data_IF_029030436675
#
_entry.id   IF_029030436675
#
_cell.length_a   1.000
_cell.length_b   1.000
_cell.length_c   1.000
_cell.angle_alpha   90.00
_cell.angle_beta   90.00
_cell.angle_gamma   90.00
#
_symmetry.space_group_name_H-M   'P 1'
#
loop_
_entity.id
_entity.type
_entity.pdbx_description
1 polymer ?
#
# COMPACT_ATOMS: atom_id res chain seq x y z
N UNK A 1 -20.17 -23.82 -8.21
CA UNK A 1 -19.67 -24.61 -9.80
C UNK A 1 -20.13 -23.33 -11.05
N UNK A 2 -21.20 -23.12 -11.17
CA UNK A 2 -21.70 -22.11 -12.09
C UNK A 2 -21.21 -20.52 -11.71
N UNK A 3 -20.86 -20.20 -10.74
CA UNK A 3 -20.62 -18.61 -10.36
C UNK A 3 -19.22 -18.97 -10.42
N UNK A 4 -18.13 -20.13 -9.53
CA UNK A 4 -17.28 -19.99 -10.14
C UNK A 4 -16.46 -19.71 -11.44
N UNK A 5 -17.40 -20.57 -12.69
CA UNK A 5 -17.21 -20.86 -14.17
C UNK A 5 -17.70 -19.04 -14.26
N UNK A 6 -18.48 -18.32 -14.31
CA UNK A 6 -18.71 -16.94 -14.41
C UNK A 6 -17.64 -16.05 -14.33
N UNK A 7 -17.01 -16.51 -12.67
CA UNK A 7 -15.81 -15.65 -12.01
C UNK A 7 -14.87 -16.40 -12.96
N UNK A 8 -13.98 -17.33 -13.36
CA UNK A 8 -13.19 -17.59 -13.72
C UNK A 8 -12.69 -17.05 -15.51
N UNK A 9 -13.71 -17.67 -15.94
CA UNK A 9 -13.80 -17.49 -17.39
C UNK A 9 -13.26 -15.96 -17.96
N UNK A 10 -13.80 -14.94 -17.35
CA UNK A 10 -12.81 -13.20 -17.68
C UNK A 10 -11.97 -13.03 -17.17
N UNK A 11 -11.50 -14.00 -15.93
CA UNK A 11 -9.98 -14.11 -15.55
C UNK A 11 -9.06 -14.78 -15.72
N UNK A 12 -9.73 -15.88 -16.59
CA UNK A 12 -8.00 -16.68 -16.80
C UNK A 12 -7.45 -16.28 -18.04
N UNK A 13 -7.81 -15.40 -18.63
CA UNK A 13 -6.87 -14.88 -19.96
C UNK A 13 -5.70 -13.69 -19.10
N UNK A 14 -5.91 -13.33 -18.02
CA UNK A 14 -5.18 -12.39 -17.44
C UNK A 14 -3.61 -13.14 -17.19
N UNK A 15 -2.47 -12.24 -17.35
CA UNK A 15 -1.53 -12.54 -16.72
C UNK A 15 -1.55 -13.12 -15.18
N UNK A 16 -1.17 -13.94 -14.47
CA UNK A 16 -0.61 -14.18 -13.65
C UNK A 16 -1.42 -12.78 -12.50
N UNK A 17 -0.18 -11.94 -12.35
CA UNK A 17 -0.34 -10.89 -11.10
C UNK A 17 -1.61 -10.07 -11.99
N UNK A 18 -2.43 -9.91 -12.52
CA UNK A 18 -3.85 -9.92 -12.70
C UNK A 18 -4.47 -10.34 -12.23
N UNK A 19 -4.76 -11.77 -12.77
CA UNK A 19 -5.28 -12.89 -12.25
C UNK A 19 -5.45 -12.90 -10.48
N UNK A 20 -4.34 -12.45 -9.91
CA UNK A 20 -4.18 -12.87 -8.66
C UNK A 20 -5.23 -11.70 -7.74
N UNK A 21 -4.57 -10.19 -8.60
CA UNK A 21 -5.58 -8.97 -8.23
C UNK A 21 -7.08 -9.00 -8.32
N UNK A 22 -7.52 -8.96 -9.21
CA UNK A 22 -8.76 -9.54 -9.68
C UNK A 22 -9.97 -10.24 -8.53
N UNK A 23 -9.10 -11.72 -8.54
CA UNK A 23 -9.61 -12.95 -7.39
C UNK A 23 -9.76 -12.31 -6.31
N UNK A 24 -8.68 -11.34 -5.96
CA UNK A 24 -8.64 -10.85 -4.31
C UNK A 24 -10.23 -9.75 -4.31
N UNK A 25 -9.64 -9.01 -5.43
CA UNK A 25 -10.90 -7.37 -5.55
C UNK A 25 -12.06 -7.99 -5.17
N UNK A 26 -12.57 -9.19 -6.24
CA UNK A 26 -13.69 -9.98 -6.12
C UNK A 26 -14.44 -10.85 -4.88
N UNK A 27 -13.31 -11.46 -4.65
CA UNK A 27 -13.58 -11.97 -3.12
C UNK A 27 -13.92 -11.05 -2.30
N UNK A 28 -13.36 -9.81 -2.43
CA UNK A 28 -13.87 -8.98 -1.04
C UNK A 28 -14.99 -8.05 -1.07
N UNK A 29 -15.67 -7.68 -2.68
CA UNK A 29 -16.95 -7.68 -3.31
C UNK A 29 -17.90 -8.57 -2.90
N UNK A 30 -17.67 -9.77 -3.24
CA UNK A 30 -18.82 -10.73 -2.11
C UNK A 30 -18.23 -10.91 -0.98
N UNK A 31 -17.30 -10.51 0.05
CA UNK A 31 -17.30 -10.45 1.43
C UNK A 31 -18.55 -9.28 2.13
N UNK A 32 -18.12 -8.14 1.39
CA UNK A 32 -18.52 -7.00 1.43
C UNK A 32 -20.38 -7.21 1.65
N UNK A 33 -20.75 -7.70 0.04
CA UNK A 33 -21.92 -8.15 -0.23
C UNK A 33 -22.82 -8.98 0.62
N UNK A 34 -22.34 -10.00 1.08
CA UNK A 34 -22.85 -10.99 1.76
C UNK A 34 -22.52 -10.25 3.49
N UNK A 35 -21.73 -9.78 3.81
CA UNK A 35 -21.50 -8.60 5.22
C UNK A 35 -22.89 -7.30 5.23
N UNK A 36 -23.63 -7.52 3.92
CA UNK A 36 -24.71 -6.64 3.94
C UNK A 36 -26.24 -7.37 4.18
N UNK A 37 -25.82 -8.92 3.95
CA UNK A 37 -27.37 -9.49 3.97
C UNK A 37 -27.96 -9.79 5.77
N UNK A 38 -28.81 -9.62 6.26
CA UNK A 38 -29.26 -9.23 7.76
C UNK A 38 -28.84 -11.13 8.03
N UNK A 39 -29.45 -12.09 7.27
CA UNK A 39 -29.41 -13.53 7.55
C UNK A 39 -28.07 -13.96 7.74
N UNK A 40 -26.94 -12.95 7.18
CA UNK A 40 -25.52 -13.83 7.35
C UNK A 40 -24.92 -13.04 8.27
N UNK A 41 -25.53 -12.26 9.05
CA UNK A 41 -25.25 -11.21 10.08
C UNK A 41 -25.75 -12.32 11.85
N UNK A 42 -24.75 -13.14 11.54
CA UNK A 42 -25.08 -13.62 12.86
C UNK A 42 -23.83 -13.31 13.73
N UNK A 43 -24.09 -12.77 14.84
CA UNK A 43 -23.20 -11.94 15.70
C UNK A 43 -23.48 -10.28 15.88
N UNK A 44 -23.46 -10.10 16.97
CA UNK A 44 -23.15 -8.83 17.83
C UNK A 44 -22.39 -7.92 17.43
N UNK A 45 -21.75 -7.40 16.47
CA UNK A 45 -21.23 -6.21 16.25
C UNK A 45 -20.80 -5.20 17.15
N UNK A 46 -20.44 -6.12 18.13
CA UNK A 46 -19.54 -5.43 19.22
C UNK A 46 -17.98 -5.82 18.38
N UNK A 47 -17.93 -4.60 18.36
CA UNK A 47 -16.45 -4.03 18.23
C UNK A 47 -15.40 -5.01 18.75
N UNK A 48 -14.95 -6.25 18.10
CA UNK A 48 -14.05 -7.02 18.82
C UNK A 48 -13.52 -6.11 19.64
N UNK A 49 -13.41 -5.76 20.54
CA UNK A 49 -12.14 -5.44 21.55
C UNK A 49 -10.96 -5.48 21.44
N UNK A 50 -10.43 -4.75 20.46
CA UNK A 50 -8.85 -4.99 20.32
C UNK A 50 -8.08 -5.05 21.19
N UNK A 51 -7.09 -5.99 21.10
CA UNK A 51 -6.00 -5.87 22.41
C UNK A 51 -5.01 -4.41 21.83
N UNK A 52 -5.42 -3.21 22.98
CA UNK A 52 -4.57 -1.84 22.48
C UNK A 52 -3.68 -1.92 24.11
N UNK A 53 -2.93 -0.67 24.23
CA UNK A 53 -2.07 -0.53 25.10
C UNK A 53 -1.23 -1.43 25.98
N UNK A 54 -0.85 -2.41 25.00
CA UNK A 54 0.39 -3.40 25.47
C UNK A 54 1.87 -2.62 25.47
N UNK A 55 2.67 -2.71 26.94
CA UNK A 55 4.00 -2.34 27.08
C UNK A 55 4.60 -2.28 25.53
N UNK A 56 5.10 -1.36 25.32
CA UNK A 56 5.68 -0.86 23.49
C UNK A 56 7.55 -1.22 24.13
N UNK A 57 8.12 -1.78 23.30
CA UNK A 57 9.44 -2.05 23.27
C UNK A 57 10.28 -1.30 23.81
N UNK A 58 11.32 -1.09 24.05
CA UNK A 58 12.59 0.06 23.80
C UNK A 58 11.77 1.15 24.48
N UNK A 59 10.53 1.32 24.58
CA UNK A 59 9.91 3.07 25.07
C UNK A 59 10.59 3.28 26.41
N UNK A 60 10.85 2.70 27.46
CA UNK A 60 11.38 2.84 29.22
C UNK A 60 12.75 3.60 28.53
N UNK A 61 13.71 2.47 27.50
CA UNK A 61 15.34 2.84 27.06
C UNK A 61 15.25 4.04 26.62
N UNK A 62 13.99 4.63 25.63
CA UNK A 62 14.12 5.82 24.89
C UNK A 62 13.61 7.01 25.46
N UNK A 63 12.76 6.77 26.19
CA UNK A 63 12.58 8.60 27.66
C UNK A 63 12.86 8.23 28.71
N UNK A 64 13.34 7.10 29.31
CA UNK A 64 14.50 6.86 30.59
C UNK A 64 15.83 6.57 30.55
N UNK A 65 16.38 6.27 29.81
CA UNK A 65 17.61 6.03 29.48
C UNK A 65 17.80 4.70 29.99
N UNK A 66 19.20 4.19 30.11
CA UNK A 66 19.67 3.14 30.68
C UNK A 66 19.91 3.22 31.93
N UNK A 67 19.65 3.00 32.90
CA UNK A 67 19.57 2.41 34.54
C UNK A 67 18.35 2.96 35.56
N UNK A 68 17.50 3.33 34.89
CA UNK A 68 16.36 3.77 35.53
C UNK A 68 15.48 2.54 35.49
N UNK A 69 14.73 2.21 36.67
CA UNK A 69 13.24 1.11 36.93
C UNK A 69 12.28 1.76 36.58
N UNK A 70 10.86 0.99 36.11
CA UNK A 70 9.57 1.83 36.10
C UNK A 70 8.86 0.90 37.00
N UNK A 71 8.00 1.25 37.65
CA UNK A 71 7.22 0.54 38.28
C UNK A 71 6.33 1.51 39.82
N UNK A 72 5.38 1.03 40.36
CA UNK A 72 4.38 1.02 41.18
C UNK A 72 5.42 1.93 42.19
N UNK A 73 6.63 0.89 42.33
CA UNK A 73 7.31 1.07 43.87
C UNK A 73 8.30 2.43 43.44
N UNK A 74 8.75 2.79 42.15
CA UNK A 74 9.82 3.64 42.10
C UNK A 74 10.02 4.76 41.94
N UNK A 75 10.92 5.98 41.32
CA UNK A 75 10.34 7.26 41.00
C UNK A 75 9.07 7.62 40.48
N UNK A 76 9.31 6.52 39.32
CA UNK A 76 8.88 6.83 37.89
C UNK A 76 7.86 5.51 37.88
N UNK A 77 6.47 6.04 38.00
CA UNK A 77 5.69 5.02 37.38
C UNK A 77 5.45 4.28 36.16
N UNK A 78 5.46 5.33 35.45
CA UNK A 78 5.60 4.64 34.06
C UNK A 78 6.66 5.76 32.81
N UNK A 79 6.96 4.87 31.35
CA UNK A 79 8.22 5.31 30.40
C UNK A 79 7.55 6.75 30.18
N UNK A 80 6.13 6.94 30.16
CA UNK A 80 5.83 8.71 30.24
C UNK A 80 5.82 9.26 31.32
N UNK A 81 6.05 8.68 32.40
CA UNK A 81 6.78 9.70 33.68
C UNK A 81 7.85 10.25 33.48
N UNK A 82 9.17 9.50 32.99
CA UNK A 82 10.41 10.29 32.69
C UNK A 82 10.58 11.24 31.57
N UNK A 83 9.21 11.07 30.62
CA UNK A 83 9.01 12.11 29.44
C UNK A 83 8.98 13.38 29.88
N UNK A 84 8.42 13.63 30.82
CA UNK A 84 8.03 15.44 31.58
C UNK A 84 9.11 15.54 32.55
N UNK A 85 10.46 14.81 32.99
CA UNK A 85 11.21 15.06 33.70
C UNK A 85 12.34 15.62 32.91
N UNK A 86 12.68 16.78 33.68
CA UNK A 86 13.53 17.77 33.10
C UNK A 86 15.25 17.37 33.45
N UNK A 87 15.42 17.03 34.51
CA UNK A 87 16.88 16.16 35.60
C UNK A 87 17.33 14.83 34.47
N UNK A 88 15.70 13.90 33.99
CA UNK A 88 16.67 13.13 33.22
C UNK A 88 17.02 12.93 31.91
N UNK A 89 18.06 13.02 31.17
CA UNK A 89 18.83 13.02 30.02
C UNK A 89 18.24 12.03 29.47
N UNK A 90 17.40 11.71 28.71
CA UNK A 90 16.76 10.27 27.82
C UNK A 90 17.63 10.33 26.77
N UNK A 91 18.14 9.39 25.88
CA UNK A 91 18.00 9.39 24.06
C UNK A 91 17.10 10.59 22.90
N UNK A 92 15.57 10.54 23.71
CA UNK A 92 14.71 11.40 23.00
C UNK A 92 14.62 12.71 23.87
N UNK A 93 15.23 13.17 24.84
CA UNK A 93 15.47 14.86 24.60
C UNK A 93 17.03 14.88 23.72
N UNK A 94 17.61 14.20 23.66
CA UNK A 94 19.19 14.70 22.99
C UNK A 94 18.59 14.62 21.44
N UNK A 95 17.52 13.62 21.09
CA UNK A 95 16.87 14.12 19.82
C UNK A 95 16.25 15.28 19.48
N UNK A 96 15.59 15.55 20.50
CA UNK A 96 14.43 16.35 20.51
C UNK A 96 15.23 17.84 20.32
N UNK A 97 16.93 18.21 21.20
CA UNK A 97 17.27 18.99 21.03
C UNK A 97 18.16 18.78 19.61
N UNK A 98 18.47 17.60 19.43
CA UNK A 98 19.22 17.90 17.59
C UNK A 98 18.06 18.38 16.51
N UNK A 99 16.92 17.95 17.18
CA UNK A 99 15.98 18.43 15.58
C UNK A 99 15.84 19.76 16.10
N UNK A 100 16.04 20.57 17.30
CA UNK A 100 15.10 22.17 17.59
C UNK A 100 13.39 21.72 18.08
N UNK A 101 13.00 20.73 18.36
CA UNK A 101 12.03 20.74 18.81
C UNK A 101 11.20 21.46 19.99
N UNK A 102 10.79 22.18 19.44
CA UNK A 102 10.26 23.40 20.55
C UNK A 102 8.24 23.32 20.93
N UNK A 103 8.29 23.66 22.06
CA UNK A 103 6.59 23.74 22.47
C UNK A 103 6.59 25.06 22.27
N UNK A 104 5.03 25.76 22.46
CA UNK A 104 4.60 26.78 22.36
C UNK A 104 5.61 28.12 23.23
N UNK A 105 5.96 27.11 24.42
CA UNK A 105 6.70 28.26 25.48
C UNK A 105 8.02 28.19 25.24
N UNK A 106 8.61 28.22 23.90
CA UNK A 106 10.12 27.59 23.71
C UNK A 106 10.82 26.67 24.17
N UNK A 107 10.53 25.87 25.05
CA UNK A 107 11.19 25.05 25.68
C UNK A 107 11.63 23.91 24.67
N UNK A 108 12.74 22.74 24.79
CA UNK A 108 13.28 21.76 24.29
C UNK A 108 12.28 20.46 24.34
N UNK A 109 11.18 20.13 23.47
CA UNK A 109 10.52 19.16 23.87
C UNK A 109 11.45 17.20 23.85
N UNK A 110 10.68 16.67 24.22
CA UNK A 110 11.49 15.22 23.99
C UNK A 110 10.98 14.65 22.57
N UNK A 111 11.87 13.99 21.71
CA UNK A 111 11.46 13.27 20.65
C UNK A 111 9.84 12.13 20.97
N UNK A 112 9.18 12.65 20.16
CA UNK A 112 7.93 11.19 20.09
C UNK A 112 8.49 9.87 20.09
N UNK A 113 7.87 9.32 20.63
CA UNK A 113 8.13 7.63 20.31
C UNK A 113 8.25 6.96 19.11
N UNK A 114 7.23 7.23 18.19
CA UNK A 114 7.36 7.07 16.61
C UNK A 114 8.52 7.67 16.35
N UNK A 115 9.37 8.11 16.74
CA UNK A 115 10.70 8.72 15.87
C UNK A 115 11.65 7.43 16.29
N UNK A 116 11.65 7.08 17.09
CA UNK A 116 12.41 5.94 17.37
C UNK A 116 12.19 4.56 16.30
N UNK A 117 10.95 4.20 16.54
CA UNK A 117 10.61 3.45 15.09
C UNK A 117 10.89 3.55 13.75
N UNK A 118 10.72 5.42 13.52
CA UNK A 118 11.07 5.45 12.52
C UNK A 118 12.22 5.64 11.94
N UNK A 119 13.29 5.68 12.86
CA UNK A 119 14.52 5.36 12.83
C UNK A 119 14.98 4.10 12.91
N UNK A 120 14.73 2.97 13.36
CA UNK A 120 14.50 1.54 12.89
C UNK A 120 13.98 0.98 12.27
N UNK A 121 12.71 1.63 11.76
CA UNK A 121 12.42 1.89 10.29
C UNK A 121 13.64 1.47 9.13
N UNK A 122 13.59 3.48 9.50
CA UNK A 122 14.81 3.30 8.01
C UNK A 122 15.99 2.45 7.93
N UNK A 123 16.33 2.34 9.04
CA UNK A 123 17.51 1.40 9.38
C UNK A 123 17.68 0.16 8.20
N UNK A 124 16.39 -0.35 9.20
CA UNK A 124 16.12 -2.12 8.66
C UNK A 124 15.73 -1.93 7.15
N UNK A 125 15.46 -0.61 6.51
CA UNK A 125 14.54 -0.39 5.26
C UNK A 125 16.50 -1.03 4.31
N UNK A 126 17.06 0.36 4.84
CA UNK A 126 18.59 0.57 4.34
C UNK A 126 19.37 -0.73 4.33
N UNK A 127 19.28 -1.69 5.30
CA UNK A 127 19.84 -3.23 5.38
C UNK A 127 18.98 -3.85 4.37
N UNK A 128 18.42 -4.03 4.24
CA UNK A 128 16.84 -5.11 3.45
C UNK A 128 17.44 -4.37 2.57
N UNK A 129 17.17 -3.42 1.95
CA UNK A 129 17.84 -3.31 0.38
C UNK A 129 19.59 -3.34 0.28
N UNK A 130 20.27 -3.37 0.86
CA UNK A 130 21.73 -3.52 0.88
C UNK A 130 22.08 -4.91 0.68
N UNK A 131 21.45 -5.70 1.32
CA UNK A 131 21.45 -7.30 1.62
C UNK A 131 20.80 -7.16 0.25
N UNK A 132 19.34 -7.52 -0.16
CA UNK A 132 18.98 -7.84 -1.36
C UNK A 132 19.71 -7.33 -2.60
N UNK A 133 20.25 -6.28 -2.48
CA UNK A 133 21.51 -6.17 -4.03
C UNK A 133 22.54 -6.50 -4.12
N UNK A 134 23.09 -6.89 -2.77
CA UNK A 134 24.19 -8.09 -2.66
C UNK A 134 23.80 -9.17 -2.66
N UNK A 135 22.83 -9.74 -2.71
CA UNK A 135 21.77 -11.27 -3.11
C UNK A 135 22.26 -11.00 -4.62
N UNK A 136 21.32 -10.20 -4.88
CA UNK A 136 20.56 -10.29 -6.50
C UNK A 136 22.31 -10.21 -7.99
N UNK A 137 22.75 -9.76 -6.87
CA UNK A 137 24.18 -9.23 -7.78
C UNK A 137 25.23 -10.52 -7.08
N UNK A 138 24.79 -11.70 -6.63
CA UNK A 138 25.73 -12.97 -6.04
C UNK A 138 25.11 -14.38 -7.31
N UNK A 139 25.96 -15.18 -7.35
CA UNK A 139 26.08 -16.01 -8.48
C UNK A 139 24.14 -16.63 -7.97
N UNK A 140 24.28 -16.61 -7.12
CA UNK A 140 22.33 -16.95 -6.48
C UNK A 140 21.51 -16.57 -7.17
N UNK A 141 21.46 -14.85 -7.01
CA UNK A 141 20.60 -14.19 -8.03
C UNK A 141 20.96 -14.67 -9.08
N UNK A 142 21.84 -14.34 -9.64
CA UNK A 142 22.19 -15.31 -11.33
C UNK A 142 21.27 -16.43 -11.53
N UNK A 143 21.23 -17.38 -10.78
CA UNK A 143 20.52 -18.88 -11.42
C UNK A 143 19.51 -18.29 -10.85
N UNK A 144 18.65 -17.34 -10.49
CA UNK A 144 17.38 -17.18 -9.95
C UNK A 144 16.67 -16.57 -11.22
N UNK A 145 17.67 -15.62 -11.96
CA UNK A 145 16.96 -15.29 -13.18
C UNK A 145 17.17 -15.75 -14.32
N UNK A 146 17.98 -16.67 -14.36
CA UNK A 146 17.90 -18.31 -15.08
C UNK A 146 16.75 -19.26 -15.23
N UNK A 147 16.15 -19.49 -13.69
CA UNK A 147 14.95 -20.02 -13.47
C UNK A 147 13.93 -19.09 -13.85
N UNK A 148 14.23 -18.12 -13.92
CA UNK A 148 12.99 -17.32 -14.21
C UNK A 148 12.81 -16.98 -15.68
N UNK A 149 13.24 -16.91 -16.83
CA UNK A 149 13.54 -16.96 -17.78
C UNK A 149 13.34 -18.22 -18.80
N UNK A 150 13.64 -19.86 -18.20
CA UNK A 150 13.54 -21.17 -18.40
C UNK A 150 13.80 -22.02 -17.58
N UNK A 151 13.09 -22.88 -17.22
CA UNK A 151 13.30 -23.56 -15.38
C UNK A 151 13.50 -25.07 -16.13
N UNK A 152 13.29 -25.29 -16.94
CA UNK A 152 13.53 -26.46 -17.68
C UNK A 152 15.15 -26.66 -18.46
N UNK A 153 15.56 -25.60 -18.95
CA UNK A 153 16.93 -25.44 -19.13
C UNK A 153 18.23 -25.29 -18.16
N UNK A 154 17.25 -24.57 -16.72
CA UNK A 154 17.96 -24.45 -15.90
C UNK A 154 18.41 -25.65 -15.14
N UNK A 155 17.35 -26.49 -14.99
CA UNK A 155 17.65 -27.83 -14.72
C UNK A 155 18.60 -28.85 -15.12
N UNK A 156 18.44 -28.91 -16.63
CA UNK A 156 19.18 -29.46 -17.59
C UNK A 156 20.99 -29.30 -16.72
N UNK A 157 21.03 -27.69 -16.58
CA UNK A 157 22.35 -27.43 -16.34
C UNK A 157 22.80 -27.99 -14.75
N UNK A 158 22.07 -29.07 -14.10
CA UNK A 158 22.19 -29.52 -13.09
C UNK A 158 21.80 -28.60 -11.79
N UNK A 159 21.09 -27.55 -12.07
CA UNK A 159 20.76 -26.28 -10.68
C UNK A 159 19.21 -26.88 -9.94
N UNK A 160 18.96 -27.09 -8.98
CA UNK A 160 18.40 -27.51 -8.26
C UNK A 160 17.00 -26.39 -8.47
N UNK A 161 16.17 -26.10 -8.71
CA UNK A 161 15.04 -25.36 -8.75
C UNK A 161 14.10 -24.78 -7.77
N UNK A 162 13.88 -26.28 -7.09
CA UNK A 162 13.00 -26.15 -6.17
C UNK A 162 13.92 -25.81 -5.12
N UNK A 163 14.51 -25.98 -4.65
CA UNK A 163 15.55 -25.48 -3.08
C UNK A 163 16.25 -23.73 -3.55
N UNK A 164 16.14 -23.54 -4.83
CA UNK A 164 16.32 -21.84 -5.19
C UNK A 164 15.17 -21.58 -5.10
N UNK A 165 13.84 -21.58 -5.58
CA UNK A 165 12.53 -21.47 -5.33
C UNK A 165 12.09 -21.22 -3.98
N UNK A 166 12.26 -22.48 -3.13
CA UNK A 166 11.99 -22.53 -1.35
C UNK A 166 12.44 -21.34 -0.61
N UNK A 167 14.16 -21.40 -1.39
CA UNK A 167 15.36 -20.33 -0.17
C UNK A 167 14.80 -18.84 -1.15
N UNK A 168 14.43 -18.40 -2.17
CA UNK A 168 13.89 -17.04 -2.53
C UNK A 168 12.02 -16.67 -1.73
N UNK A 169 11.36 -17.87 -1.87
CA UNK A 169 10.32 -17.62 -1.10
C UNK A 169 10.12 -17.98 0.43
N UNK A 170 11.28 -18.21 1.22
CA UNK A 170 11.57 -18.19 2.63
C UNK A 170 12.04 -16.95 2.94
N UNK A 171 13.00 -16.56 2.01
CA UNK A 171 13.82 -15.25 1.90
C UNK A 171 12.77 -14.04 1.85
N UNK A 172 12.00 -13.83 0.90
CA UNK A 172 10.48 -13.00 0.73
C UNK A 172 9.85 -12.99 2.26
N UNK A 173 9.44 -13.80 2.71
CA UNK A 173 8.81 -14.48 4.08
C UNK A 173 9.01 -13.83 5.26
N UNK A 174 10.54 -13.92 5.37
CA UNK A 174 11.35 -13.11 6.23
C UNK A 174 11.15 -11.89 6.41
N UNK A 175 11.27 -10.77 5.21
CA UNK A 175 11.15 -9.70 5.04
C UNK A 175 9.73 -9.28 5.35
N UNK A 176 8.97 -10.09 4.54
CA UNK A 176 8.04 -9.76 5.30
C UNK A 176 7.44 -9.69 6.61
N UNK A 177 7.67 -10.93 7.29
CA UNK A 177 7.19 -11.19 8.76
C UNK A 177 8.17 -9.95 9.43
N UNK A 178 9.27 -9.54 9.26
CA UNK A 178 10.00 -8.08 9.74
C UNK A 178 9.28 -6.65 9.54
N UNK A 179 8.53 -6.68 8.02
CA UNK A 179 7.80 -5.74 8.36
C UNK A 179 6.23 -5.76 8.51
N UNK A 180 6.03 -6.77 8.81
CA UNK A 180 4.54 -6.80 9.58
C UNK A 180 4.65 -6.80 11.02
N UNK A 181 5.65 -7.49 11.50
CA UNK A 181 6.31 -6.98 12.92
C UNK A 181 6.36 -5.49 13.17
N UNK A 182 7.40 -4.62 12.48
CA UNK A 182 7.25 -3.41 12.48
C UNK A 182 5.75 -2.07 12.13
N UNK A 183 4.85 -3.36 11.63
CA UNK A 183 3.62 -2.94 11.21
C UNK A 183 2.68 -2.42 12.53
N UNK A 184 2.50 -3.95 12.84
CA UNK A 184 1.92 -4.24 14.37
C UNK A 184 2.32 -3.71 15.62
N UNK A 185 4.08 -2.98 15.34
CA UNK A 185 4.18 -2.23 16.35
C UNK A 185 3.98 -0.65 16.57
N UNK A 186 4.12 -0.35 14.77
CA UNK A 186 3.29 1.48 14.82
C UNK A 186 1.73 0.99 15.09
N UNK A 187 0.81 0.08 15.09
CA UNK A 187 -0.26 0.25 15.54
C UNK A 187 -0.65 0.74 16.39
N UNK A 188 0.42 -0.08 17.95
CA UNK A 188 -0.06 0.36 19.15
C UNK A 188 -1.45 -1.03 19.87
N UNK A 189 -2.47 -1.29 18.71
CA UNK A 189 -3.20 -2.15 19.26
C UNK A 189 -3.86 -2.88 17.66
N UNK A 190 -4.18 -3.77 17.98
CA UNK A 190 -5.55 -4.53 16.84
C UNK A 190 -6.63 -4.24 16.70
N UNK A 191 -7.45 -3.54 15.81
CA UNK A 191 -9.00 -3.00 15.74
C UNK A 191 -9.45 -4.41 15.01
N UNK A 192 -10.51 -5.19 14.90
CA UNK A 192 -11.11 -5.30 13.29
C UNK A 192 -10.67 -4.55 12.24
N UNK A 193 -11.01 -3.12 12.42
CA UNK A 193 -11.49 -2.45 11.33
C UNK A 193 -10.19 -1.95 10.40
N UNK A 194 -8.78 -2.07 11.11
CA UNK A 194 -7.41 -1.62 10.69
C UNK A 194 -6.87 -2.83 9.65
N UNK A 195 -7.78 -4.02 9.82
CA UNK A 195 -7.27 -5.35 9.05
C UNK A 195 -8.42 -5.75 7.74
N UNK A 196 -9.02 -4.40 7.32
CA UNK A 196 -9.98 -4.56 6.33
C UNK A 196 -8.82 -4.33 5.20
N UNK A 197 -9.34 -5.48 4.07
CA UNK A 197 -8.56 -5.76 3.06
C UNK A 197 -8.11 -4.50 1.91
N UNK A 198 -9.05 -3.86 2.36
CA UNK A 198 -9.25 -2.23 1.16
C UNK A 198 -8.61 -1.17 2.20
N UNK A 199 -8.06 -1.15 3.37
CA UNK A 199 -7.02 -0.54 4.01
C UNK A 199 -5.42 -0.67 3.86
N UNK A 200 -5.36 -1.99 3.87
CA UNK A 200 -3.83 -2.70 4.35
C UNK A 200 -3.29 -3.46 3.15
N UNK A 201 -4.21 -4.66 2.29
CA UNK A 201 -3.35 -5.07 1.11
C UNK A 201 -3.76 -4.52 -0.22
N UNK A 202 -4.75 -3.69 -0.36
CA UNK A 202 -4.27 -3.06 -1.39
C UNK A 202 -3.68 -2.19 -1.46
N UNK A 203 -3.51 -1.17 -1.13
CA UNK A 203 -2.30 -0.22 -0.77
C UNK A 203 -0.64 -0.50 -1.00
N UNK A 204 -0.49 -1.61 -0.32
CA UNK A 204 0.39 -2.74 -0.37
C UNK A 204 0.91 -3.17 -2.10
N UNK A 205 -0.42 -3.62 -2.48
CA UNK A 205 -0.27 -4.14 -4.20
C UNK A 205 -0.29 -2.56 -4.90
N UNK A 206 -1.01 -1.45 -4.65
CA UNK A 206 -1.17 -0.64 -5.37
C UNK A 206 0.57 0.07 -5.36
N UNK A 207 0.90 -0.15 -4.24
CA UNK A 207 2.22 0.89 -4.83
C UNK A 207 3.69 -0.06 -4.78
N UNK A 208 3.36 -1.84 -5.06
CA UNK A 208 3.84 -2.58 -5.68
C UNK A 208 3.85 -2.52 -7.26
N UNK A 209 2.76 -2.03 -7.89
CA UNK A 209 2.36 -1.85 -9.18
C UNK A 209 2.96 -0.58 -9.83
N UNK A 210 2.57 0.36 -8.63
CA UNK A 210 3.34 1.73 -9.20
C UNK A 210 4.76 2.09 -9.48
N UNK A 211 5.39 0.93 -8.35
CA UNK A 211 6.82 0.91 -8.17
C UNK A 211 7.59 0.09 -9.69
N UNK A 212 7.05 -0.97 -10.03
CA UNK A 212 7.48 -1.68 -10.95
C UNK A 212 7.96 -3.03 -10.80
N UNK A 213 7.80 -4.36 -11.36
CA UNK A 213 8.18 -5.30 -10.86
C UNK A 213 9.79 -5.87 -11.08
N UNK A 214 10.72 -6.51 -10.38
CA UNK A 214 11.81 -6.48 -10.68
C UNK A 214 12.33 -5.73 -10.31
N UNK A 215 12.19 -4.44 -9.99
CA UNK A 215 13.79 -3.60 -9.28
C UNK A 215 13.33 -2.85 -8.00
N UNK A 216 14.28 -3.07 -7.19
CA UNK A 216 14.32 -2.61 -5.58
C UNK A 216 14.13 -0.98 -6.28
N UNK A 217 14.53 -0.43 -7.14
CA UNK A 217 14.31 1.21 -6.67
C UNK A 217 12.88 1.52 -7.01
N UNK A 218 12.38 0.79 -8.03
CA UNK A 218 10.78 1.30 -8.28
C UNK A 218 9.92 0.90 -7.29
N UNK A 219 10.43 0.24 -6.55
CA UNK A 219 9.73 -0.25 -5.34
C UNK A 219 9.28 0.65 -4.13
N UNK A 220 10.59 1.29 -3.74
CA UNK A 220 10.39 2.51 -2.74
C UNK A 220 9.84 3.59 -3.28
N UNK A 221 9.57 4.14 -4.73
CA UNK A 221 9.29 5.16 -4.75
C UNK A 221 7.93 4.84 -5.08
N UNK A 222 7.33 3.77 -5.54
CA UNK A 222 6.28 3.66 -5.48
C UNK A 222 5.27 3.25 -4.08
N UNK A 223 5.89 2.74 -2.90
CA UNK A 223 5.89 2.87 -1.53
C UNK A 223 5.87 4.30 -1.24
N UNK A 224 7.04 4.83 -1.49
CA UNK A 224 7.03 6.56 -1.26
C UNK A 224 5.31 7.54 -1.80
N UNK A 225 5.41 7.30 -2.74
CA UNK A 225 4.57 7.78 -3.45
C UNK A 225 2.82 7.16 -2.87
N UNK A 226 2.67 6.05 -2.77
CA UNK A 226 0.89 5.83 -1.85
C UNK A 226 0.94 6.46 -0.31
N UNK A 227 2.36 6.51 0.06
CA UNK A 227 2.21 7.20 1.37
C UNK A 227 2.42 8.55 1.54
N UNK A 228 2.64 9.28 0.98
CA UNK A 228 2.63 10.56 0.72
C UNK A 228 1.29 10.67 0.32
N UNK A 229 0.49 10.36 -0.68
CA UNK A 229 -0.59 10.26 -1.20
C UNK A 229 -1.86 10.07 -0.07
N UNK A 230 -1.77 8.78 0.78
CA UNK A 230 -2.22 8.45 2.28
C UNK A 230 -2.15 10.23 3.14
N UNK A 231 -0.90 10.25 3.29
CA UNK A 231 -0.81 11.84 3.99
C UNK A 231 -1.78 12.88 3.59
N UNK A 232 -1.98 13.23 2.10
CA UNK A 232 -2.50 13.71 1.79
C UNK A 232 -3.50 13.98 1.83
N UNK A 233 -4.83 12.96 1.49
CA UNK A 233 -5.72 12.57 1.88
C UNK A 233 -6.36 12.70 3.44
N UNK A 234 -5.14 12.72 4.67
CA UNK A 234 -5.17 12.43 5.95
C UNK A 234 -5.22 14.33 5.98
N UNK A 235 -4.75 14.46 5.66
CA UNK A 235 -4.87 16.52 5.88
C UNK A 235 -6.27 16.89 4.92
N UNK A 236 -6.63 16.38 3.95
CA UNK A 236 -7.58 16.53 3.42
C UNK A 236 -8.60 16.44 4.12
N UNK A 237 -8.98 15.09 4.76
CA UNK A 237 -9.93 14.79 5.68
C UNK A 237 -9.81 15.88 7.38
N UNK A 238 -8.32 15.67 7.58
CA UNK A 238 -8.67 16.98 8.72
C UNK A 238 -9.21 18.10 8.28
N UNK A 239 -8.89 18.76 6.86
CA UNK A 239 -9.55 20.15 6.34
C UNK A 239 -11.07 19.96 6.85
N UNK A 240 -11.51 19.58 6.50
CA UNK A 240 -13.13 19.26 6.67
C UNK A 240 -13.66 19.74 8.11
N UNK A 241 -12.72 18.89 9.12
CA UNK A 241 -13.38 19.51 10.46
C UNK A 241 -13.57 21.12 10.78
N UNK A 242 -12.82 21.94 10.10
CA UNK A 242 -13.72 23.21 10.15
C UNK A 242 -13.77 24.46 8.94
N UNK A 243 -14.25 25.29 8.65
CA UNK A 243 -14.31 25.76 7.28
C UNK A 243 -13.06 27.19 7.62
N UNK A 244 -12.55 26.86 8.49
CA UNK A 244 -11.42 27.97 8.82
C UNK A 244 -9.97 27.37 8.87
N UNK A 245 -10.00 25.95 8.19
CA UNK A 245 -8.71 25.41 8.31
C UNK A 245 -8.30 25.54 6.84
N UNK A 246 -7.05 25.57 6.35
CA UNK A 246 -6.56 25.37 5.25
C UNK A 246 -6.68 23.86 3.99
N UNK A 247 -7.18 24.48 2.87
CA UNK A 247 -7.76 23.58 2.04
C UNK A 247 -8.97 22.96 2.34
N UNK A 248 -9.72 23.49 3.37
CA UNK A 248 -11.09 23.36 3.56
C UNK A 248 -12.02 23.33 2.20
N UNK A 249 -11.96 24.33 1.32
CA UNK A 249 -13.08 24.60 0.05
C UNK A 249 -12.30 23.49 -1.01
N UNK A 250 -11.32 23.03 -1.19
CA UNK A 250 -10.82 22.13 -2.16
C UNK A 250 -11.41 20.94 -1.65
N UNK A 251 -11.42 20.52 -0.09
CA UNK A 251 -11.80 19.09 0.20
C UNK A 251 -13.30 18.87 0.29
N UNK A 252 -13.93 19.98 0.42
CA UNK A 252 -15.65 20.55 0.09
C UNK A 252 -15.83 20.29 -1.46
N UNK A 253 -15.21 20.47 -2.58
CA UNK A 253 -15.38 20.73 -3.90
C UNK A 253 -15.12 19.09 -4.01
N UNK A 254 -14.30 18.20 -3.79
CA UNK A 254 -14.04 16.83 -3.97
C UNK A 254 -14.95 16.09 -3.55
N UNK A 255 -15.93 16.03 -2.34
CA UNK A 255 -16.84 15.76 -1.43
C UNK A 255 -18.00 16.20 -2.56
N UNK A 256 -18.44 16.72 -2.82
CA UNK A 256 -19.44 17.58 -3.66
C UNK A 256 -19.15 16.86 -4.75
N UNK A 257 -18.25 16.35 -5.20
CA UNK A 257 -17.75 16.14 -7.10
C UNK A 257 -18.22 14.22 -6.49
N UNK A 258 -17.82 13.77 -5.50
CA UNK A 258 -18.08 12.59 -5.32
C UNK A 258 -19.81 12.02 -4.92
N UNK A 259 -19.60 13.12 -4.28
CA UNK A 259 -21.40 12.75 -4.01
C UNK A 259 -22.01 13.32 -5.67
N UNK A 260 -21.88 13.81 -6.40
CA UNK A 260 -22.29 14.24 -7.88
C UNK A 260 -22.53 12.64 -8.11
N UNK A 261 -21.04 12.35 -8.28
CA UNK A 261 -20.52 10.57 -8.99
C UNK A 261 -21.56 9.57 -8.59
N UNK A 262 -22.26 9.73 -7.24
CA UNK A 262 -22.98 8.40 -6.41
C UNK A 262 -24.48 8.84 -6.88
N UNK A 263 -24.67 9.59 -6.58
CA UNK A 263 -26.60 10.22 -6.45
C UNK A 263 -27.08 10.39 -7.81
N UNK A 264 -26.05 11.12 -9.16
CA UNK A 264 -26.97 11.83 -10.19
C UNK A 264 -26.08 10.55 -11.20
N UNK A 265 -26.30 9.10 -11.25
CA UNK A 265 -25.59 8.21 -11.75
C UNK A 265 -26.37 8.06 -13.54
N UNK A 266 -27.09 8.55 -13.72
CA UNK A 266 -27.86 9.22 -14.79
C UNK A 266 -26.96 9.99 -15.82
N UNK A 267 -26.45 11.06 -15.05
CA UNK A 267 -25.81 12.50 -15.68
C UNK A 267 -24.69 11.98 -15.77
N UNK A 268 -24.01 10.78 -15.10
CA UNK A 268 -22.73 10.20 -14.95
C UNK A 268 -22.29 9.29 -16.24
N UNK A 269 -23.81 8.50 -16.30
CA UNK A 269 -23.27 7.34 -17.36
C UNK A 269 -22.93 7.75 -18.75
N UNK A 270 -24.35 9.44 -19.17
CA UNK A 270 -24.15 9.98 -20.13
C UNK A 270 -22.90 10.37 -20.50
N UNK A 271 -22.04 10.94 -19.61
CA UNK A 271 -20.58 11.44 -19.71
C UNK A 271 -19.78 10.37 -20.57
N UNK A 272 -20.45 8.99 -19.95
CA UNK A 272 -19.30 8.19 -19.88
C UNK A 272 -19.71 7.43 -21.53
N UNK A 273 -20.84 7.83 -22.12
CA UNK A 273 -21.48 7.64 -23.23
C UNK A 273 -20.97 8.13 -24.35
N UNK A 274 -21.04 9.58 -23.68
CA UNK A 274 -20.43 10.62 -24.72
C UNK A 274 -18.84 10.53 -24.50
N UNK A 275 -17.80 9.89 -23.59
CA UNK A 275 -16.80 9.88 -23.84
C UNK A 275 -15.96 8.37 -24.60
N UNK A 276 -17.37 7.62 -24.58
CA UNK A 276 -17.50 6.39 -25.18
C UNK A 276 -17.36 6.34 -26.67
N UNK A 277 -18.20 7.24 -27.51
CA UNK A 277 -18.62 7.74 -28.35
C UNK A 277 -17.04 8.55 -29.07
N UNK A 278 -17.00 9.49 -28.14
CA UNK A 278 -15.36 10.27 -28.56
C UNK A 278 -14.22 9.45 -29.18
N UNK A 279 -14.28 8.42 -28.48
CA UNK A 279 -13.09 7.24 -28.02
C UNK A 279 -13.02 6.51 -29.60
N UNK A 280 -14.55 6.13 -29.78
CA UNK A 280 -14.62 5.35 -31.17
C UNK A 280 -14.11 6.17 -32.44
N UNK A 281 -14.92 7.53 -32.17
CA UNK A 281 -14.95 8.60 -33.05
C UNK A 281 -13.17 9.23 -33.81
N UNK A 282 -12.58 9.34 -32.33
CA UNK A 282 -10.75 9.33 -32.31
C UNK A 282 -10.46 8.34 -32.85
N UNK A 283 -10.88 7.48 -32.91
CA UNK A 283 -10.66 5.86 -32.91
C UNK A 283 -9.13 5.71 -31.80
N UNK A 284 -9.12 6.29 -30.69
CA UNK A 284 -8.28 5.90 -29.60
C UNK A 284 -8.66 4.54 -28.73
N UNK A 285 -8.30 3.49 -28.77
CA UNK A 285 -8.85 2.60 -28.27
C UNK A 285 -8.61 3.00 -26.49
N UNK A 286 -7.91 3.33 -25.95
CA UNK A 286 -7.65 3.63 -24.80
C UNK A 286 -9.36 4.79 -24.24
N UNK A 287 -9.19 5.67 -24.86
CA UNK A 287 -10.65 6.22 -24.05
C UNK A 287 -11.60 5.79 -24.51
N UNK A 288 -12.04 4.71 -25.90
CA UNK A 288 -13.32 3.80 -26.03
C UNK A 288 -13.29 2.81 -24.96
N UNK A 289 -12.37 2.16 -24.36
CA UNK A 289 -12.48 1.41 -23.37
C UNK A 289 -12.82 1.79 -21.90
N UNK A 290 -12.26 3.12 -21.68
CA UNK A 290 -12.44 3.51 -20.67
C UNK A 290 -14.15 3.95 -20.43
N UNK A 291 -14.57 4.62 -21.81
CA UNK A 291 -16.06 5.03 -21.65
C UNK A 291 -16.61 3.77 -21.04
N UNK A 292 -16.53 2.58 -22.30
CA UNK A 292 -17.09 1.38 -22.12
C UNK A 292 -17.52 0.91 -20.89
N UNK A 293 -16.06 0.84 -20.26
CA UNK A 293 -16.05 -0.01 -18.86
C UNK A 293 -16.89 1.19 -17.35
N UNK A 294 -17.18 2.33 -17.68
CA UNK A 294 -17.49 3.70 -17.21
C UNK A 294 -19.12 3.08 -17.71
N UNK A 295 -19.49 3.09 -18.56
CA UNK A 295 -20.89 2.86 -19.02
C UNK A 295 -21.29 1.63 -18.29
N UNK A 296 -20.66 0.94 -18.31
CA UNK A 296 -21.37 -0.58 -17.83
C UNK A 296 -21.46 -0.28 -16.29
N UNK A 297 -20.33 -0.04 -15.66
CA UNK A 297 -20.29 0.12 -14.37
C UNK A 297 -21.86 1.02 -13.74
N UNK A 298 -21.37 2.32 -14.06
CA UNK A 298 -22.82 3.09 -13.37
C UNK A 298 -24.16 2.63 -14.45
N UNK A 299 -24.16 1.92 -15.48
CA UNK A 299 -25.86 1.31 -15.99
C UNK A 299 -25.84 0.54 -14.51
N UNK A 300 -25.00 -0.78 -14.52
CA UNK A 300 -25.09 -1.82 -13.34
C UNK A 300 -25.42 -1.32 -12.08
N UNK A 301 -24.95 -0.07 -11.35
CA UNK A 301 -25.05 0.49 -10.01
C UNK A 301 -26.57 1.16 -10.14
N UNK A 302 -27.00 1.92 -11.27
CA UNK A 302 -28.51 2.69 -11.43
C UNK A 302 -28.96 1.43 -11.77
N UNK A 303 -29.05 0.26 -11.87
CA UNK A 303 -29.73 -0.67 -11.88
C UNK A 303 -29.69 -1.72 -10.78
N UNK A 304 -28.75 -1.41 -10.04
CA UNK A 304 -28.60 -2.35 -8.59
C UNK A 304 -29.23 -1.60 -7.25
N UNK A 305 -28.82 -0.30 -7.29
CA UNK A 305 -28.71 0.53 -5.93
C UNK A 305 -30.43 1.63 -6.70
N UNK A 306 -31.17 1.03 -5.84
CA UNK A 306 -32.37 1.59 -5.54
C UNK A 306 -32.38 2.66 -4.94
N UNK A 307 -33.12 3.63 -4.62
CA UNK A 307 -33.49 4.87 -4.03
C UNK A 307 -33.32 4.46 -2.70
N UNK A 308 -33.71 3.44 -2.37
CA UNK A 308 -34.35 3.08 -0.92
C UNK A 308 -33.13 2.40 -0.06
N UNK A 309 -31.69 1.93 -1.00
CA UNK A 309 -30.43 1.63 -0.49
C UNK A 309 -30.11 2.84 0.22
N UNK A 310 -29.97 4.03 -0.82
CA UNK A 310 -29.70 5.77 -0.13
C UNK A 310 -30.13 5.86 1.27
N UNK A 311 -31.51 5.98 1.06
CA UNK A 311 -32.15 6.32 2.35
C UNK A 311 -32.04 5.56 3.41
N UNK A 312 -31.77 4.16 3.74
CA UNK A 312 -31.47 3.16 4.47
C UNK A 312 -30.38 3.27 5.18
N UNK A 313 -29.52 3.45 4.09
CA UNK A 313 -28.05 3.60 4.53
C UNK A 313 -27.80 5.28 5.00
N UNK A 314 -27.97 6.22 4.71
CA UNK A 314 -27.75 7.50 5.14
C UNK A 314 -29.07 7.99 5.71
N UNK A 315 -29.18 7.62 6.90
CA UNK A 315 -30.11 8.51 7.56
C UNK A 315 -30.14 9.79 7.47
N UNK A 316 -29.44 10.89 7.14
CA UNK A 316 -29.88 12.31 6.89
C UNK A 316 -28.95 12.43 6.01
N UNK A 317 -29.17 11.53 4.73
CA UNK A 317 -28.43 12.37 3.31
C UNK A 317 -26.80 11.69 3.46
N UNK A 318 -26.40 11.48 2.25
CA UNK A 318 -25.27 11.06 1.80
C UNK A 318 -24.06 12.12 2.24
N UNK A 319 -23.67 11.92 3.50
CA UNK A 319 -22.22 12.26 4.01
C UNK A 319 -21.38 11.48 3.19
N UNK A 320 -20.52 11.80 2.49
CA UNK A 320 -19.63 11.65 1.42
C UNK A 320 -18.19 11.40 2.48
N UNK A 321 -17.70 10.37 2.88
CA UNK A 321 -16.66 10.26 3.95
C UNK A 321 -15.29 9.77 2.79
N UNK A 322 -15.13 11.05 2.87
CA UNK A 322 -13.52 11.44 2.38
C UNK A 322 -12.71 9.94 2.39
N UNK A 323 -13.20 9.11 2.69
CA UNK A 323 -12.17 7.73 2.86
C UNK A 323 -13.05 6.56 1.96
N UNK A 324 -14.14 7.39 1.32
CA UNK A 324 -14.50 6.33 -0.09
C UNK A 324 -13.74 7.15 -1.09
N UNK A 325 -13.62 8.22 -1.00
CA UNK A 325 -13.17 8.94 -2.39
C UNK A 325 -11.60 8.36 -2.58
N UNK A 326 -11.35 8.70 -1.14
CA UNK A 326 -9.58 7.81 -1.18
C UNK A 326 -9.36 6.63 -1.71
N UNK A 327 -10.18 5.52 -1.45
CA UNK A 327 -10.82 4.45 -2.13
C UNK A 327 -10.88 4.27 -3.21
N UNK A 328 -11.86 5.08 -3.91
CA UNK A 328 -11.87 5.34 -5.85
C UNK A 328 -10.55 6.27 -6.13
N UNK A 329 -9.70 6.84 -5.60
CA UNK A 329 -8.52 7.52 -6.34
C UNK A 329 -7.68 6.39 -6.23
N UNK A 330 -7.52 5.51 -5.55
CA UNK A 330 -6.14 4.50 -5.28
C UNK A 330 -6.55 3.21 -6.57
N UNK A 331 -7.53 3.04 -6.23
CA UNK A 331 -8.74 2.12 -7.59
C UNK A 331 -8.33 3.03 -8.99
N UNK A 332 -8.64 3.83 -9.02
CA UNK A 332 -8.26 4.89 -10.20
C UNK A 332 -6.81 4.98 -11.27
N UNK A 333 -5.88 5.17 -9.86
CA UNK A 333 -4.60 5.06 -9.78
C UNK A 333 -3.60 3.75 -10.34
N UNK A 334 -4.67 2.74 -9.72
CA UNK A 334 -3.71 1.63 -9.72
C UNK A 334 -4.29 0.99 -11.76
N UNK A 335 -5.64 1.00 -11.45
CA UNK A 335 -5.45 1.30 -12.74
C UNK A 335 -5.10 1.83 -13.91
N UNK A 336 -5.01 3.03 -14.06
CA UNK A 336 -4.28 3.70 -14.79
C UNK A 336 -2.13 3.34 -14.67
N UNK A 337 -2.19 3.11 -13.54
CA UNK A 337 -0.56 2.34 -13.88
C UNK A 337 -0.90 1.54 -14.80
N UNK A 338 -1.65 0.41 -14.40
CA UNK A 338 -1.45 -0.79 -14.89
C UNK A 338 -1.96 -1.06 -16.75
N UNK A 339 -2.57 0.26 -16.90
CA UNK A 339 -3.05 0.49 -18.68
C UNK A 339 -2.23 1.05 -19.44
N UNK A 340 -1.19 1.81 -18.59
CA UNK A 340 -0.11 3.06 -19.22
C UNK A 340 1.19 3.07 -19.36
N UNK A 341 1.75 2.09 -18.13
CA UNK A 341 2.87 1.64 -17.82
C UNK A 341 2.69 0.01 -17.26
N UNK A 342 2.61 -0.99 -17.15
CA UNK A 342 2.51 -2.50 -16.96
C UNK A 342 3.65 -2.80 -16.62
N UNK A 343 4.95 -2.42 -17.10
CA UNK A 343 6.25 -2.77 -16.31
C UNK A 343 6.45 -1.96 -14.95
N UNK A 344 5.71 -1.06 -14.74
CA UNK A 344 5.91 -0.10 -13.41
C UNK A 344 6.74 1.40 -13.65
N UNK A 345 6.75 2.22 -12.96
CA UNK A 345 7.65 3.38 -13.14
C UNK A 345 9.13 3.34 -13.44
N UNK A 346 10.08 2.58 -12.98
CA UNK A 346 11.12 2.13 -13.38
C UNK A 346 11.17 0.76 -13.50
N UNK A 347 11.28 0.39 -15.17
CA UNK A 347 11.22 -1.20 -15.34
C UNK A 347 12.58 -1.38 -15.27
N UNK A 348 12.75 -2.94 -15.26
CA UNK A 348 14.09 -3.42 -15.07
C UNK A 348 15.08 -3.14 -16.11
N UNK A 349 16.38 -2.97 -15.75
CA UNK A 349 17.12 -3.34 -17.43
C UNK A 349 17.41 -4.66 -17.31
N UNK A 350 17.68 -5.35 -18.51
CA UNK A 350 18.19 -6.60 -18.71
C UNK A 350 19.58 -6.46 -18.58
N UNK A 351 20.32 -7.33 -17.63
CA UNK A 351 21.67 -7.37 -17.30
C UNK A 351 22.30 -7.86 -19.24
N UNK A 352 22.73 -6.85 -19.56
CA UNK A 352 23.42 -7.07 -20.98
C UNK A 352 25.07 -7.38 -19.79
N UNK A 353 25.89 -8.51 -20.86
CA UNK A 353 27.31 -8.88 -20.49
C UNK A 353 27.95 -7.79 -21.41
N UNK A 354 28.82 -7.03 -20.38
CA UNK A 354 29.89 -6.06 -20.98
C UNK A 354 30.58 -6.86 -22.04
N UNK A 355 30.49 -6.75 -23.59
CA UNK A 355 31.34 -6.98 -24.13
C UNK A 355 32.98 -6.86 -24.02
N UNK A 356 33.74 -7.79 -23.42
CA UNK A 356 35.20 -7.76 -23.85
C UNK A 356 35.32 -7.40 -25.15
N UNK A 357 36.20 -6.35 -25.22
CA UNK A 357 36.70 -6.62 -26.70
C UNK A 357 37.78 -7.39 -27.03
N UNK A 358 37.39 -8.90 -27.12
CA UNK A 358 39.03 -9.65 -28.10
C UNK A 358 39.31 -9.08 -29.14
N UNK A 359 40.41 -7.94 -28.53
CA UNK A 359 41.54 -7.57 -29.48
C UNK A 359 41.89 -8.67 -29.91
N UNK A 360 41.58 -10.01 -30.47
CA UNK A 360 41.94 -10.55 -31.21
C UNK A 360 42.41 -10.35 -32.73
N UNK A 361 43.61 -9.43 -33.10
CA UNK A 361 44.16 -9.34 -33.97
C UNK A 361 44.88 -10.97 -34.12
N UNK A 362 43.86 -11.81 -34.65
CA UNK A 362 44.63 -12.36 -35.68
C UNK A 362 44.85 -11.58 -37.14
N UNK A 363 46.41 -11.86 -37.45
CA UNK A 363 46.89 -11.51 -38.65
C UNK A 363 47.80 -10.73 -38.85
N UNK A 364 49.09 -11.24 -38.29
CA UNK A 364 50.29 -11.43 -39.17
C UNK A 364 51.07 -12.58 -38.67
N UNK A 365 50.68 -14.23 -39.51
CA UNK A 365 51.63 -15.10 -39.73
C UNK A 365 51.00 -15.85 -40.46
N UNK A 366 52.00 -15.83 -41.76
CA UNK A 366 52.09 -16.42 -42.92
C UNK A 366 51.66 -15.22 -44.23
N UNK A 367 52.60 -14.66 -44.60
CA UNK A 367 52.98 -15.46 -46.00
C UNK A 367 54.83 -14.44 -46.61
#
# INVERSE_FOLDING_TARGET
>A
AAFGWALAYPTARLRMDYFAIVTISLGEIVRVLLAGEPLLRVGSIGSAIGISKYTLPLKQWWFCGRGVSIGPDTDYISADSCRNDSALIGPADKMGELLNLTDANGLIEPAPYMMLLAIMGIISVILVWWLLETILSSPWGRILRAIREDEEVAQHHGHDVLSHKAASLALGAAIAGLAGAFWAWKLTGFEPSIMSPARSTFLVWAAFIIGGKANNKGMIIGAFIIVLMEFVFNVLVAAQGSPDLPLYSTADKIDRLFQWLVMDQWEVTKIFITILILGILLRIRIISDIGMSGVFVFLFTLFMLGQRSIEESFNNGVSADMAYVKVLLIGSLMLFSLKLNPKGLIPEVPFRPSKHSSQLDEGVGEK
#
